data_IF_787443125365
#
_entry.id   IF_787443125365
#
_cell.length_a   1.000
_cell.length_b   1.000
_cell.length_c   1.000
_cell.angle_alpha   90.00
_cell.angle_beta   90.00
_cell.angle_gamma   90.00
#
_symmetry.space_group_name_H-M   'P 1'
#
loop_
_entity.id
_entity.type
_entity.pdbx_description
1 polymer ?
#
# COMPACT_ATOMS: atom_id res chain seq x y z
N UNK A 1 21.09 22.11 -9.76
CA UNK A 1 20.51 22.84 -11.62
C UNK A 1 20.31 23.89 -11.72
N UNK A 2 21.16 23.84 -12.89
CA UNK A 2 21.71 24.52 -14.39
C UNK A 2 20.56 25.34 -14.67
N UNK A 3 19.91 26.97 -14.13
CA UNK A 3 18.64 27.36 -14.24
C UNK A 3 18.91 27.75 -16.12
N UNK A 4 17.85 27.60 -16.82
CA UNK A 4 17.93 27.86 -18.65
C UNK A 4 18.01 29.16 -18.65
N UNK A 5 19.51 29.84 -19.37
CA UNK A 5 19.73 31.21 -19.55
C UNK A 5 18.34 31.79 -20.15
N UNK A 6 18.22 33.31 -19.46
CA UNK A 6 16.94 34.01 -19.65
C UNK A 6 16.55 34.38 -20.94
N UNK A 7 17.77 34.21 -22.19
CA UNK A 7 16.85 34.34 -23.76
C UNK A 7 17.24 33.08 -24.59
N UNK A 8 16.61 31.99 -24.13
CA UNK A 8 16.72 30.60 -24.66
C UNK A 8 15.06 30.26 -25.14
N UNK A 9 14.95 30.29 -26.27
CA UNK A 9 13.65 29.98 -27.04
C UNK A 9 13.11 28.30 -26.16
N UNK A 10 13.46 28.14 -25.60
CA UNK A 10 12.79 26.98 -24.41
C UNK A 10 12.07 27.66 -23.06
N UNK A 11 12.40 28.62 -22.54
CA UNK A 11 12.14 28.94 -21.41
C UNK A 11 10.88 28.83 -21.20
N UNK A 12 9.41 28.94 -22.16
CA UNK A 12 8.38 28.68 -22.06
C UNK A 12 7.81 27.65 -21.79
N UNK A 13 8.70 26.74 -22.46
CA UNK A 13 8.66 25.03 -22.76
C UNK A 13 8.50 24.47 -21.12
N UNK A 14 9.92 25.06 -20.90
CA UNK A 14 10.56 24.92 -19.45
C UNK A 14 9.62 25.22 -17.98
N UNK A 15 9.06 26.43 -18.32
CA UNK A 15 8.04 26.97 -17.45
C UNK A 15 6.93 26.32 -17.56
N UNK A 16 6.28 25.64 -18.49
CA UNK A 16 5.21 25.18 -18.99
C UNK A 16 5.84 23.62 -18.40
N UNK A 17 6.58 23.12 -18.35
CA UNK A 17 6.74 21.77 -17.51
C UNK A 17 7.20 21.86 -16.42
N UNK A 18 7.50 22.79 -15.59
CA UNK A 18 7.50 23.04 -13.97
C UNK A 18 6.31 22.70 -13.53
N UNK A 19 6.03 24.02 -14.22
CA UNK A 19 3.83 24.14 -13.94
C UNK A 19 3.00 22.74 -13.67
N UNK A 20 3.83 22.40 -14.89
CA UNK A 20 2.44 20.92 -14.73
C UNK A 20 3.30 19.58 -13.84
N UNK A 21 4.37 19.64 -13.32
CA UNK A 21 5.11 18.97 -12.50
C UNK A 21 4.75 19.37 -11.22
N UNK A 22 4.75 20.72 -10.92
CA UNK A 22 3.91 21.07 -9.74
C UNK A 22 2.91 21.08 -8.77
N UNK A 23 1.64 21.01 -10.44
CA UNK A 23 0.66 20.49 -9.98
C UNK A 23 0.60 19.10 -9.78
N UNK A 24 1.18 18.19 -10.64
CA UNK A 24 1.25 16.60 -9.72
C UNK A 24 2.06 16.50 -8.61
N UNK A 25 2.99 17.06 -8.56
CA UNK A 25 3.62 16.98 -6.98
C UNK A 25 2.73 17.48 -6.33
N UNK A 26 1.88 18.65 -6.27
CA UNK A 26 0.47 18.72 -5.29
C UNK A 26 -0.18 17.71 -4.81
N UNK A 27 -0.91 17.44 -6.13
CA UNK A 27 -1.72 16.53 -6.22
C UNK A 27 -1.40 14.85 -5.26
N UNK A 28 0.38 14.67 -5.52
CA UNK A 28 0.56 13.75 -5.20
C UNK A 28 0.88 13.57 -3.14
N UNK A 29 1.04 15.19 -3.07
CA UNK A 29 1.06 15.65 -1.75
C UNK A 29 -0.72 15.41 -0.93
N UNK A 30 -0.96 15.78 -1.27
CA UNK A 30 -2.37 15.61 -1.00
C UNK A 30 -2.57 14.50 -0.81
N UNK A 31 -2.51 13.33 -1.86
CA UNK A 31 -2.68 11.86 -1.77
C UNK A 31 -2.24 11.20 -0.42
N UNK A 32 -0.73 11.55 -0.05
CA UNK A 32 0.12 11.11 0.62
C UNK A 32 -1.13 11.62 2.20
N UNK A 33 -0.98 13.14 2.29
CA UNK A 33 -1.97 13.56 3.32
C UNK A 33 -3.06 13.10 3.64
N UNK A 34 -3.50 11.89 2.70
CA UNK A 34 -5.14 11.71 3.02
C UNK A 34 -4.86 10.52 4.39
N UNK A 35 -5.56 10.63 5.06
CA UNK A 35 -5.76 9.41 6.41
C UNK A 35 -5.91 8.43 6.05
N UNK A 36 -6.59 8.31 5.08
CA UNK A 36 -7.50 6.78 4.86
C UNK A 36 -6.43 6.31 3.76
N UNK A 37 -5.50 6.85 3.41
CA UNK A 37 -4.94 5.94 2.17
C UNK A 37 -3.90 4.74 2.31
N UNK A 38 -3.34 4.63 4.11
CA UNK A 38 -3.03 3.60 4.52
C UNK A 38 -4.38 2.41 4.77
N UNK A 39 -5.37 2.76 5.00
CA UNK A 39 -6.49 1.92 5.00
C UNK A 39 -6.92 1.05 3.69
N UNK A 40 -7.15 2.51 3.12
CA UNK A 40 -7.55 2.00 1.44
C UNK A 40 -6.37 0.48 0.97
N UNK A 41 -4.87 1.02 1.21
CA UNK A 41 -4.01 -0.10 0.64
C UNK A 41 -4.12 -1.12 1.13
N UNK A 42 -4.32 -0.90 2.91
CA UNK A 42 -4.42 -2.23 3.71
C UNK A 42 -5.84 -3.20 3.35
N UNK A 43 -6.86 -2.76 2.81
CA UNK A 43 -7.86 -3.69 2.49
C UNK A 43 -7.56 -4.30 0.91
N UNK A 44 -6.88 -3.06 -0.17
CA UNK A 44 -6.07 -4.36 -1.09
C UNK A 44 -5.57 -5.37 -1.53
N UNK A 45 -4.23 -5.48 -0.05
CA UNK A 45 -3.72 -6.78 0.21
C UNK A 45 -4.93 -7.81 0.90
N UNK A 46 -5.52 -7.37 2.19
CA UNK A 46 -6.59 -8.09 2.44
C UNK A 46 -7.33 -8.77 1.47
N UNK A 47 -7.55 -8.00 0.70
CA UNK A 47 -8.81 -8.74 -0.67
C UNK A 47 -8.00 -9.57 -0.97
N UNK A 48 -7.15 -9.48 -1.46
CA UNK A 48 -5.74 -10.40 -2.21
C UNK A 48 -6.01 -11.55 -1.74
N UNK A 49 -5.29 -11.55 -0.12
CA UNK A 49 -5.36 -12.39 0.41
C UNK A 49 -6.19 -13.45 0.59
N UNK A 50 -7.20 -12.80 0.82
CA UNK A 50 -8.80 -13.71 0.97
C UNK A 50 -8.94 -14.64 0.15
N UNK A 51 -9.00 -13.88 -1.43
CA UNK A 51 -8.98 -14.39 -2.42
C UNK A 51 -8.26 -15.71 -2.97
N UNK A 52 -6.55 -15.10 -2.65
CA UNK A 52 -5.60 -16.43 -2.54
C UNK A 52 -6.00 -17.79 -1.51
N UNK A 53 -6.39 -17.90 -0.61
CA UNK A 53 -6.75 -18.53 0.96
C UNK A 53 -8.06 -19.26 -0.25
N UNK A 54 -8.55 -19.08 -0.65
CA UNK A 54 -9.56 -19.40 -1.33
C UNK A 54 -9.39 -20.86 -2.15
N UNK A 55 -8.17 -20.54 -3.03
CA UNK A 55 -7.42 -21.39 -4.15
C UNK A 55 -5.99 -21.45 -3.61
N UNK A 56 -5.33 -21.57 -2.62
CA UNK A 56 -4.06 -21.62 -2.80
C UNK A 56 -4.23 -23.33 -1.67
N UNK A 57 -3.03 -23.77 -2.63
CA UNK A 57 -2.64 -25.37 -2.83
C UNK A 57 -1.55 -25.32 -2.62
N UNK A 58 -0.30 -24.84 -2.54
CA UNK A 58 1.07 -25.07 -2.86
C UNK A 58 1.36 -24.04 -1.41
N UNK A 59 2.61 -24.52 -1.20
CA UNK A 59 3.69 -23.64 -0.10
C UNK A 59 3.67 -22.28 -0.64
N UNK A 60 3.80 -21.77 -1.97
CA UNK A 60 4.25 -20.46 -2.81
C UNK A 60 3.12 -19.96 -2.19
N UNK A 61 1.46 -20.86 -2.85
CA UNK A 61 0.43 -19.63 -2.36
C UNK A 61 0.34 -19.28 -1.08
N UNK A 62 0.56 -20.30 -0.32
CA UNK A 62 0.49 -20.12 1.32
C UNK A 62 1.19 -18.84 1.97
N UNK A 63 2.25 -19.09 1.30
CA UNK A 63 3.64 -17.92 1.32
C UNK A 63 3.07 -16.49 0.79
N UNK A 64 2.50 -16.47 -0.50
CA UNK A 64 1.83 -15.09 -0.48
C UNK A 64 0.70 -14.64 0.23
N UNK A 65 -0.20 -15.30 0.44
CA UNK A 65 -1.18 -14.99 1.54
C UNK A 65 -1.12 -14.48 2.81
N UNK A 66 0.48 -14.79 3.39
CA UNK A 66 1.43 -14.50 4.19
C UNK A 66 1.69 -13.61 4.09
N UNK A 67 2.19 -12.93 2.84
CA UNK A 67 2.59 -11.79 2.67
C UNK A 67 1.78 -10.51 2.91
N UNK A 68 0.87 -10.74 2.00
CA UNK A 68 -0.42 -9.80 1.85
C UNK A 68 -1.24 -10.07 2.87
N UNK A 69 -1.35 -10.74 3.61
CA UNK A 69 -1.94 -10.56 5.41
C UNK A 69 -0.94 -9.32 6.28
N UNK A 70 -0.01 -9.92 5.85
CA UNK A 70 1.38 -9.16 6.65
C UNK A 70 1.35 -7.23 6.10
N UNK A 71 1.34 -7.38 5.20
CA UNK A 71 1.20 -6.23 4.53
C UNK A 71 -0.01 -5.37 4.86
N UNK A 72 -1.05 -6.29 5.09
CA UNK A 72 -2.48 -5.37 5.49
C UNK A 72 -2.69 -4.97 6.60
N UNK A 73 -1.60 -6.34 7.66
CA UNK A 73 -1.71 -5.54 9.02
C UNK A 73 -0.75 -4.05 9.39
N UNK A 74 0.12 -4.47 8.74
CA UNK A 74 1.34 -3.06 8.95
C UNK A 74 0.32 -1.53 8.08
N UNK A 75 0.00 -1.83 7.10
CA UNK A 75 -0.64 -0.55 7.19
C UNK A 75 -1.87 -0.33 7.41
N UNK A 76 -2.53 -1.07 8.06
CA UNK A 76 -3.77 -0.83 9.03
C UNK A 76 -3.00 -0.07 10.55
N UNK A 77 -1.92 -0.13 11.04
CA UNK A 77 -1.32 -0.10 12.02
C UNK A 77 -0.64 1.68 11.68
N UNK A 78 -0.93 1.69 10.97
CA UNK A 78 0.08 3.47 10.00
C UNK A 78 -1.42 4.53 9.65
N UNK A 79 -2.67 4.03 9.69
CA UNK A 79 -3.59 4.95 9.70
C UNK A 79 -3.75 6.00 11.02
N UNK A 80 -3.57 7.12 10.80
CA UNK A 80 -3.49 8.17 11.72
C UNK A 80 -4.96 8.01 12.13
N UNK A 81 -5.13 8.51 13.98
CA UNK A 81 -5.45 8.78 14.81
C UNK A 81 -7.06 9.47 14.50
N UNK A 82 -6.53 10.95 13.65
CA UNK A 82 -7.89 11.26 12.93
C UNK A 82 -8.30 11.06 11.77
N UNK A 83 -7.89 9.52 11.42
CA UNK A 83 -9.30 8.88 10.47
C UNK A 83 -10.11 8.59 11.08
N UNK A 84 -11.12 8.33 10.18
CA UNK A 84 -12.77 7.78 10.13
C UNK A 84 -12.18 6.27 10.47
N UNK A 85 -11.64 5.69 10.13
CA UNK A 85 -11.49 4.20 9.70
C UNK A 85 -10.51 3.93 11.24
N UNK A 86 -10.02 4.57 11.84
CA UNK A 86 -8.91 4.43 13.27
C UNK A 86 -9.00 3.09 13.98
N UNK A 87 -10.16 3.09 14.42
CA UNK A 87 -10.81 1.85 15.36
C UNK A 87 -11.01 0.86 14.51
N UNK A 88 -11.24 1.27 13.17
CA UNK A 88 -11.47 -0.38 12.51
C UNK A 88 -10.35 -0.64 11.99
N UNK A 89 -9.27 -0.09 11.75
CA UNK A 89 -7.51 0.09 11.47
C UNK A 89 -7.45 -1.19 12.65
N UNK A 90 -7.09 -0.31 13.75
CA UNK A 90 -6.77 -0.77 14.56
C UNK A 90 -7.38 -2.75 14.90
N UNK A 91 -8.52 -2.61 14.64
CA UNK A 91 -9.10 -4.07 15.04
C UNK A 91 -8.34 -5.19 13.93
N UNK A 92 -9.10 -4.63 12.39
CA UNK A 92 -8.38 -5.24 11.57
C UNK A 92 -6.51 -5.91 11.40
N UNK A 93 -5.92 -5.09 11.67
CA UNK A 93 -4.53 -4.91 12.09
C UNK A 93 -3.82 -6.32 13.10
N UNK A 94 -4.77 -6.50 13.97
CA UNK A 94 -4.46 -7.76 15.06
C UNK A 94 -4.94 -9.20 14.18
N UNK A 95 -6.40 -8.72 13.63
CA UNK A 95 -7.54 -9.90 13.27
C UNK A 95 -6.03 -10.60 11.87
N UNK A 96 -5.49 -9.66 11.21
CA UNK A 96 -4.61 -9.96 9.81
C UNK A 96 -3.96 -10.62 10.14
N UNK A 97 -2.78 -10.04 11.65
CA UNK A 97 -1.97 -10.68 12.25
C UNK A 97 -2.30 -12.18 12.32
N UNK A 98 -2.95 -12.69 12.98
CA UNK A 98 -4.18 -14.11 13.36
C UNK A 98 -4.02 -14.56 12.21
N UNK A 99 -4.40 -13.74 11.36
CA UNK A 99 -4.60 -15.10 9.91
C UNK A 99 -3.29 -15.04 8.89
N UNK A 100 -2.44 -14.34 8.90
CA UNK A 100 -1.24 -14.22 8.72
C UNK A 100 -0.49 -15.47 9.29
N UNK A 101 -0.60 -16.10 10.83
CA UNK A 101 0.31 -16.76 11.28
C UNK A 101 -0.59 -18.15 10.55
N UNK A 102 -2.36 -18.18 10.58
CA UNK A 102 -2.91 -19.53 9.84
C UNK A 102 -1.56 -19.92 8.65
N UNK A 103 -1.89 -18.27 7.73
CA UNK A 103 -1.20 -18.79 6.32
C UNK A 103 0.38 -19.64 6.41
N UNK A 104 0.96 -18.85 7.43
CA UNK A 104 2.50 -19.68 7.41
C UNK A 104 2.63 -21.02 8.12
N UNK A 105 1.65 -21.47 8.84
CA UNK A 105 1.42 -22.94 9.24
C UNK A 105 1.03 -23.52 8.39
N UNK A 106 0.07 -23.13 6.91
CA UNK A 106 -0.19 -23.73 6.17
C UNK A 106 1.08 -23.54 5.26
N UNK A 107 1.83 -22.91 4.85
CA UNK A 107 3.42 -22.73 4.46
C UNK A 107 4.04 -24.17 4.89
N UNK A 108 4.17 -24.30 6.67
CA UNK A 108 4.82 -25.27 6.87
C UNK A 108 4.35 -26.68 6.50
N UNK A 109 3.15 -26.97 6.45
CA UNK A 109 2.45 -28.10 6.05
C UNK A 109 2.39 -28.21 4.52
N UNK A 110 2.55 -27.47 3.47
CA UNK A 110 2.64 -27.84 1.98
C UNK A 110 3.60 -28.00 2.02
N UNK A 111 4.95 -27.63 2.84
CA UNK A 111 6.51 -28.25 2.58
C UNK A 111 6.85 -29.52 2.81
N UNK A 112 5.73 -30.23 3.49
CA UNK A 112 6.21 -31.69 4.37
C UNK A 112 5.17 -32.62 3.31
N UNK A 113 4.65 -32.49 2.61
CA UNK A 113 4.04 -32.84 1.61
C UNK A 113 4.90 -33.10 -0.08
#
# INVERSE_FOLDING_TARGET
>A
MAAVPSNDDRRPLARAKVNEYGVYLEYAQEQVNDPDLPFRAAVRHALRASETTLIARSSRDWAQVARDWAQAAELMQLVETNSAHYDVARDRSQRYQTYRDYAQQQVIANVRR
#
